data_IF_426860827972
#
_entry.id   IF_426860827972
#
_cell.length_a   1.000
_cell.length_b   1.000
_cell.length_c   1.000
_cell.angle_alpha   90.00
_cell.angle_beta   90.00
_cell.angle_gamma   90.00
#
_symmetry.space_group_name_H-M   'P 1'
#
loop_
_entity.id
_entity.type
_entity.pdbx_description
1 polymer ?
#
# COMPACT_ATOMS: atom_id res chain seq x y z
N UNK A 1 -49.10 -0.38 95.54
CA UNK A 1 -49.12 -0.62 94.27
C UNK A 1 -48.21 -0.34 93.09
N UNK A 2 -47.53 -1.69 92.91
CA UNK A 2 -46.08 -1.49 92.20
C UNK A 2 -46.79 -1.63 90.95
N UNK A 3 -46.16 -0.67 89.90
CA UNK A 3 -45.98 -0.55 88.61
C UNK A 3 -44.94 -1.37 87.62
N UNK A 4 -45.08 -2.34 87.15
CA UNK A 4 -43.88 -3.13 86.62
C UNK A 4 -43.75 -2.54 85.04
N UNK A 5 -42.91 -1.77 84.66
CA UNK A 5 -42.57 -1.67 83.56
C UNK A 5 -41.75 -2.49 83.12
N UNK A 6 -42.53 -3.52 81.95
CA UNK A 6 -41.52 -4.48 81.33
C UNK A 6 -41.16 -3.90 79.84
N UNK A 7 -40.10 -3.34 80.02
CA UNK A 7 -38.62 -3.20 79.25
C UNK A 7 -39.03 -4.08 78.14
N UNK A 8 -39.33 -3.94 76.97
CA UNK A 8 -39.75 -4.76 75.56
C UNK A 8 -38.07 -4.49 74.97
N UNK A 9 -37.57 -6.19 75.49
CA UNK A 9 -35.97 -6.29 74.57
C UNK A 9 -36.22 -5.68 73.07
N UNK A 10 -35.96 -4.96 72.00
CA UNK A 10 -35.80 -4.67 70.81
C UNK A 10 -34.25 -5.49 70.58
N UNK A 11 -34.36 -6.98 70.33
CA UNK A 11 -33.82 -8.06 70.06
C UNK A 11 -33.43 -7.71 68.23
N UNK A 12 -32.69 -7.12 67.94
CA UNK A 12 -31.98 -7.80 66.47
C UNK A 12 -32.20 -7.68 65.25
N UNK A 13 -32.59 -6.35 64.89
CA UNK A 13 -32.55 -5.90 63.71
C UNK A 13 -31.29 -5.57 62.56
N UNK A 14 -30.35 -5.38 63.43
CA UNK A 14 -29.30 -4.46 62.93
C UNK A 14 -28.52 -5.24 62.65
N UNK A 15 -28.20 -6.44 62.53
CA UNK A 15 -26.92 -7.76 62.17
C UNK A 15 -28.14 -7.96 61.05
N UNK A 16 -29.70 -8.38 60.77
CA UNK A 16 -30.05 -8.44 59.06
C UNK A 16 -29.67 -7.53 58.75
N UNK A 17 -29.87 -6.26 58.41
CA UNK A 17 -29.69 -4.94 58.15
C UNK A 17 -28.19 -4.42 57.49
N UNK A 18 -27.29 -4.77 58.26
CA UNK A 18 -25.87 -5.21 57.81
C UNK A 18 -25.49 -6.09 56.89
N UNK A 19 -26.13 -7.44 56.96
CA UNK A 19 -25.88 -8.04 56.25
C UNK A 19 -26.40 -8.22 54.52
N UNK A 20 -27.96 -7.46 54.90
CA UNK A 20 -27.99 -7.15 53.32
C UNK A 20 -28.01 -6.03 52.95
N UNK A 21 -27.67 -4.86 53.30
CA UNK A 21 -26.19 -3.76 52.73
C UNK A 21 -25.01 -4.47 52.17
N UNK A 22 -24.21 -5.09 53.02
CA UNK A 22 -22.72 -5.83 52.85
C UNK A 22 -22.98 -6.99 51.14
N UNK A 23 -24.26 -7.55 51.34
CA UNK A 23 -24.67 -8.11 49.29
C UNK A 23 -25.17 -7.15 49.05
N UNK A 24 -26.05 -5.90 48.97
CA UNK A 24 -26.13 -4.95 48.24
C UNK A 24 -24.76 -4.53 47.60
N UNK A 25 -23.93 -4.22 48.52
CA UNK A 25 -23.06 -3.70 48.20
C UNK A 25 -21.63 -4.40 47.13
N UNK A 26 -21.92 -5.70 47.45
CA UNK A 26 -20.88 -7.01 46.73
C UNK A 26 -21.40 -6.56 45.33
N UNK A 27 -22.77 -6.82 45.40
CA UNK A 27 -23.32 -7.15 44.21
C UNK A 27 -23.33 -5.70 43.16
N UNK A 28 -23.62 -4.72 43.88
CA UNK A 28 -23.40 -3.99 43.01
C UNK A 28 -21.70 -3.12 42.42
N UNK A 29 -20.20 -3.37 43.38
CA UNK A 29 -18.96 -3.48 42.79
C UNK A 29 -18.39 -4.65 41.88
N UNK A 30 -19.30 -6.18 41.99
CA UNK A 30 -19.35 -7.16 41.14
C UNK A 30 -19.83 -6.68 39.46
N UNK A 31 -20.92 -5.83 39.55
CA UNK A 31 -21.86 -5.49 38.16
C UNK A 31 -20.95 -3.93 37.67
N UNK A 32 -20.92 -3.17 39.15
CA UNK A 32 -19.57 -1.86 38.00
C UNK A 32 -18.39 -2.72 37.90
N UNK A 33 -17.78 -3.22 38.47
CA UNK A 33 -16.38 -3.90 38.01
C UNK A 33 -16.36 -4.41 36.35
N UNK A 34 -17.50 -5.64 36.26
CA UNK A 34 -17.94 -6.17 34.65
C UNK A 34 -18.17 -4.95 33.88
N UNK A 35 -18.83 -4.34 34.16
CA UNK A 35 -19.45 -2.88 33.47
C UNK A 35 -18.39 -2.14 33.05
N UNK A 36 -17.42 -1.57 33.81
CA UNK A 36 -16.10 -1.00 33.87
C UNK A 36 -15.09 -1.95 32.72
N UNK A 37 -14.86 -3.38 33.19
CA UNK A 37 -14.16 -3.88 32.07
C UNK A 37 -14.65 -3.91 30.83
N UNK A 38 -15.87 -4.11 30.51
CA UNK A 38 -16.12 -4.23 29.10
C UNK A 38 -16.38 -2.93 28.56
N UNK A 39 -16.77 -1.59 28.96
CA UNK A 39 -16.13 -0.56 28.85
C UNK A 39 -14.85 -0.15 28.75
N UNK A 40 -14.05 -0.58 29.27
CA UNK A 40 -12.63 -0.41 29.03
C UNK A 40 -12.27 -1.24 27.97
N UNK A 41 -12.29 -2.60 28.00
CA UNK A 41 -11.81 -2.95 26.60
C UNK A 41 -12.91 -2.95 25.12
N UNK A 42 -14.12 -2.19 25.04
CA UNK A 42 -14.17 -1.47 24.21
C UNK A 42 -13.85 -0.44 23.65
N UNK A 43 -13.42 -0.34 24.92
CA UNK A 43 -12.50 1.65 24.22
C UNK A 43 -11.01 1.45 23.96
N UNK A 44 -10.19 0.02 24.36
CA UNK A 44 -9.29 -0.06 24.07
C UNK A 44 -9.20 -0.60 22.63
N UNK A 45 -9.92 -1.58 21.95
CA UNK A 45 -9.99 -2.07 21.14
C UNK A 45 -10.59 -1.38 19.94
N UNK A 46 -11.31 0.07 20.31
CA UNK A 46 -11.61 0.88 19.44
C UNK A 46 -10.58 1.50 18.68
N UNK A 47 -9.54 2.39 19.92
CA UNK A 47 -8.40 2.68 20.50
C UNK A 47 -7.24 2.24 19.13
N UNK A 48 -7.13 0.74 19.16
CA UNK A 48 -6.59 -0.32 18.47
C UNK A 48 -6.87 -0.14 17.08
N UNK A 49 -7.99 -0.07 16.69
CA UNK A 49 -8.82 -0.09 15.26
C UNK A 49 -8.31 1.37 14.70
N UNK A 50 -8.63 2.69 15.51
CA UNK A 50 -8.27 3.86 15.08
C UNK A 50 -6.48 3.90 14.52
N UNK A 51 -5.95 3.45 15.85
CA UNK A 51 -4.66 3.52 15.33
C UNK A 51 -4.04 2.89 13.82
N UNK A 52 -4.60 1.27 13.83
CA UNK A 52 -4.63 0.25 12.50
C UNK A 52 -5.14 1.45 11.65
N UNK A 53 -6.11 1.89 11.52
CA UNK A 53 -6.48 2.64 9.53
C UNK A 53 -6.02 3.41 9.79
N UNK A 54 -5.27 4.40 10.85
CA UNK A 54 -4.53 5.84 10.48
C UNK A 54 -3.24 5.30 9.90
N UNK A 55 -2.58 4.31 10.65
CA UNK A 55 -1.10 3.22 10.12
C UNK A 55 -1.28 3.23 8.75
N UNK A 56 -2.80 2.57 8.47
CA UNK A 56 -2.58 2.16 7.31
C UNK A 56 -2.93 3.21 6.04
N UNK A 57 -3.32 4.43 6.46
CA UNK A 57 -3.83 5.51 5.73
C UNK A 57 -2.59 6.47 5.56
N UNK A 58 -1.64 5.97 6.53
CA UNK A 58 -0.74 6.45 5.79
C UNK A 58 0.58 5.81 5.66
N UNK A 59 0.34 4.95 5.38
CA UNK A 59 1.26 3.76 4.80
C UNK A 59 1.13 4.26 2.87
N UNK A 60 -0.32 4.23 3.04
CA UNK A 60 -1.03 3.99 1.37
C UNK A 60 -0.20 5.44 0.87
N UNK A 61 -0.35 6.44 2.13
CA UNK A 61 -0.28 7.89 1.39
C UNK A 61 1.46 7.67 1.38
N UNK A 62 2.38 7.40 2.48
CA UNK A 62 3.77 7.50 1.78
C UNK A 62 4.17 6.41 0.69
N UNK A 63 3.46 5.56 0.18
CA UNK A 63 3.92 4.75 -0.68
C UNK A 63 3.54 5.13 -2.10
N UNK A 64 3.44 6.31 -2.65
CA UNK A 64 3.08 7.12 -3.67
C UNK A 64 4.36 7.35 -4.30
N UNK A 65 4.16 6.69 -5.39
CA UNK A 65 5.45 6.73 -6.65
C UNK A 65 5.42 7.98 -7.42
N UNK A 66 6.52 8.61 -7.76
CA UNK A 66 6.64 9.92 -8.54
C UNK A 66 7.48 9.54 -9.52
N UNK A 67 7.23 9.97 -11.01
CA UNK A 67 8.39 10.01 -11.77
C UNK A 67 9.31 11.73 -11.78
N UNK A 68 10.86 11.26 -11.72
CA UNK A 68 11.96 12.00 -11.09
C UNK A 68 13.23 12.52 -12.89
N UNK A 69 12.58 13.25 -13.39
CA UNK A 69 13.27 13.81 -14.68
C UNK A 69 12.01 13.24 -16.04
N UNK A 70 12.88 13.11 -17.32
CA UNK A 70 12.19 12.87 -18.38
C UNK A 70 12.10 11.53 -18.57
N UNK A 71 11.12 11.02 -19.81
CA UNK A 71 10.82 10.24 -20.10
C UNK A 71 11.64 9.73 -21.76
N UNK A 72 12.46 8.99 -21.73
CA UNK A 72 13.28 8.33 -22.88
C UNK A 72 12.75 7.28 -23.76
N UNK A 73 12.28 6.91 -24.65
CA UNK A 73 11.68 6.21 -25.68
C UNK A 73 13.09 6.24 -26.76
N UNK A 74 13.70 4.40 -26.87
CA UNK A 74 14.57 4.19 -27.33
C UNK A 74 14.07 3.31 -28.66
N UNK A 75 14.63 3.55 -29.83
CA UNK A 75 14.82 2.34 -30.92
C UNK A 75 15.87 2.13 -30.41
N UNK A 76 16.25 0.49 -30.40
CA UNK A 76 17.27 0.06 -30.34
C UNK A 76 17.76 -0.82 -31.58
N UNK A 77 17.30 -1.11 -32.44
CA UNK A 77 17.38 -1.79 -33.96
C UNK A 77 17.31 -0.93 -34.75
N UNK A 78 16.95 0.37 -35.18
CA UNK A 78 16.63 1.20 -36.19
C UNK A 78 15.75 1.15 -37.24
N UNK A 79 14.80 0.27 -36.92
CA UNK A 79 13.75 0.28 -37.40
C UNK A 79 12.76 1.42 -37.38
N UNK A 80 12.36 2.28 -36.68
CA UNK A 80 12.24 3.49 -36.26
C UNK A 80 10.96 3.11 -35.16
N UNK A 81 10.30 2.56 -34.85
CA UNK A 81 9.72 1.84 -33.69
C UNK A 81 10.22 2.08 -32.00
N UNK A 82 9.45 2.12 -31.51
CA UNK A 82 10.21 2.34 -29.75
C UNK A 82 9.99 1.12 -29.17
N UNK A 83 11.52 0.57 -28.57
CA UNK A 83 11.49 -0.93 -28.26
C UNK A 83 11.72 -0.54 -26.79
N UNK A 84 11.94 0.02 -26.57
CA UNK A 84 12.27 0.90 -24.78
C UNK A 84 11.73 1.98 -24.32
N UNK A 85 11.03 2.29 -23.06
CA UNK A 85 10.75 3.14 -22.46
C UNK A 85 11.97 3.33 -20.92
N UNK A 86 12.05 4.47 -20.97
CA UNK A 86 13.07 4.39 -20.11
C UNK A 86 12.72 5.70 -19.25
N UNK A 87 12.15 5.51 -17.84
CA UNK A 87 12.24 6.95 -16.99
C UNK A 87 12.55 6.15 -15.63
N UNK A 88 12.51 7.60 -14.72
CA UNK A 88 13.43 7.39 -12.65
C UNK A 88 11.75 7.39 -12.17
N UNK A 89 12.01 6.50 -11.40
CA UNK A 89 11.47 6.83 -10.23
C UNK A 89 11.82 6.88 -9.01
N UNK A 90 10.98 7.64 -7.90
CA UNK A 90 11.27 8.03 -6.39
C UNK A 90 10.10 7.70 -6.11
N UNK A 91 9.89 8.03 -4.58
CA UNK A 91 8.73 8.15 -3.39
C UNK A 91 8.67 9.34 -3.61
N UNK A 92 7.32 9.81 -3.37
CA UNK A 92 7.46 11.41 -3.02
C UNK A 92 7.51 12.01 -1.90
N UNK A 93 7.13 10.84 -0.31
CA UNK A 93 7.07 11.23 0.69
C UNK A 93 8.99 10.67 1.45
N UNK A 94 9.46 11.41 2.15
CA UNK A 94 10.82 11.03 2.67
C UNK A 94 11.02 10.68 3.60
N UNK A 95 9.97 9.45 4.32
CA UNK A 95 10.44 8.63 5.43
C UNK A 95 8.87 7.45 4.98
N UNK A 96 9.49 6.56 5.62
CA UNK A 96 8.80 4.97 5.78
C UNK A 96 8.35 4.81 4.55
N UNK A 97 8.73 5.21 3.26
CA UNK A 97 7.96 4.39 1.84
C UNK A 97 9.52 3.12 1.40
N UNK A 98 8.52 2.23 1.73
CA UNK A 98 9.42 0.80 1.23
C UNK A 98 8.56 0.16 0.00
N UNK A 99 8.86 0.25 -1.15
CA UNK A 99 7.95 -0.02 -2.12
C UNK A 99 9.04 -1.32 -2.64
N UNK A 100 8.43 -2.69 -2.84
CA UNK A 100 9.42 -3.55 -3.28
C UNK A 100 9.39 -3.62 -4.65
N UNK A 101 10.33 -3.57 -5.49
CA UNK A 101 10.59 -3.57 -6.76
C UNK A 101 11.10 -4.71 -7.40
N UNK A 102 11.40 -5.96 -6.56
CA UNK A 102 11.57 -7.59 -6.94
C UNK A 102 11.23 -7.75 -8.19
N UNK A 103 12.73 -7.55 -9.28
CA UNK A 103 12.04 -8.05 -10.57
C UNK A 103 11.89 -9.64 -10.95
N UNK A 104 10.71 -10.16 -11.71
CA UNK A 104 10.91 -11.42 -12.49
C UNK A 104 12.00 -11.40 -13.71
N UNK A 105 12.48 -12.15 -14.15
CA UNK A 105 13.01 -12.46 -15.14
C UNK A 105 12.00 -12.87 -16.04
N UNK A 106 11.85 -12.38 -17.65
CA UNK A 106 11.50 -13.03 -18.51
C UNK A 106 12.44 -14.14 -18.80
N UNK A 107 11.34 -14.78 -19.11
CA UNK A 107 12.82 -16.15 -19.31
C UNK A 107 12.05 -16.66 -20.87
N UNK A 108 11.07 -16.89 -21.10
CA UNK A 108 10.31 -17.30 -22.50
C UNK A 108 10.86 -16.38 -23.95
N UNK A 109 11.41 -15.08 -23.37
CA UNK A 109 10.98 -13.38 -24.34
C UNK A 109 10.52 -12.87 -24.80
N UNK A 110 9.13 -13.34 -24.29
CA UNK A 110 7.87 -12.88 -24.87
C UNK A 110 7.64 -11.38 -24.70
N UNK A 111 8.27 -10.86 -23.63
CA UNK A 111 8.08 -9.78 -22.89
C UNK A 111 6.72 -9.80 -22.18
N UNK A 112 6.78 -10.84 -21.41
CA UNK A 112 5.37 -10.87 -20.56
C UNK A 112 5.48 -11.45 -19.69
N UNK A 113 5.71 -10.45 -18.00
CA UNK A 113 5.97 -11.21 -16.56
C UNK A 113 4.49 -12.18 -16.24
N UNK A 114 3.34 -12.29 -17.19
CA UNK A 114 1.93 -12.68 -16.18
C UNK A 114 2.08 -14.15 -16.74
N UNK A 115 2.77 -14.89 -17.39
CA UNK A 115 2.91 -16.38 -17.57
C UNK A 115 4.21 -17.09 -16.88
N UNK A 116 4.99 -15.95 -16.52
CA UNK A 116 6.04 -16.75 -15.80
C UNK A 116 6.20 -17.89 -14.72
N UNK A 117 6.32 -19.07 -14.68
CA UNK A 117 6.72 -19.80 -14.00
C UNK A 117 6.83 -19.70 -12.09
N UNK A 118 7.89 -18.58 -12.16
CA UNK A 118 8.66 -18.44 -11.16
C UNK A 118 8.27 -16.95 -10.75
N UNK A 119 7.03 -16.33 -10.97
CA UNK A 119 6.62 -15.15 -10.63
C UNK A 119 6.96 -14.68 -9.03
N UNK A 120 7.87 -13.24 -9.30
CA UNK A 120 8.14 -12.77 -7.69
C UNK A 120 7.73 -11.45 -7.50
N UNK A 121 7.66 -10.81 -8.76
CA UNK A 121 7.78 -9.49 -8.62
C UNK A 121 6.51 -8.81 -8.06
N UNK A 122 6.04 -8.02 -7.50
CA UNK A 122 5.01 -7.55 -6.91
C UNK A 122 4.40 -6.13 -7.48
N UNK A 123 4.97 -5.34 -7.65
CA UNK A 123 4.96 -4.43 -9.05
C UNK A 123 4.71 -4.92 -10.53
N UNK A 124 3.19 -4.52 -10.93
CA UNK A 124 3.22 -4.71 -12.15
C UNK A 124 3.41 -3.45 -13.06
N UNK A 125 3.53 -3.52 -14.69
CA UNK A 125 4.02 -2.46 -15.27
C UNK A 125 2.59 -2.69 -16.70
N UNK A 126 1.21 -2.06 -16.65
CA UNK A 126 0.52 -2.13 -17.78
C UNK A 126 0.74 -1.04 -18.88
N UNK A 127 0.86 -1.60 -20.16
CA UNK A 127 0.80 -0.60 -21.05
C UNK A 127 -0.55 -0.56 -21.82
N UNK A 128 -1.14 0.23 -22.31
CA UNK A 128 -2.12 0.81 -22.94
C UNK A 128 -1.90 1.35 -24.40
N UNK A 129 -2.43 1.36 -25.48
CA UNK A 129 -2.48 2.23 -26.78
C UNK A 129 -3.50 2.42 -27.24
N UNK A 130 -4.17 3.17 -28.45
CA UNK A 130 -5.22 2.54 -28.69
C UNK A 130 -5.80 1.28 -29.29
N UNK A 131 -4.82 0.11 -29.68
CA UNK A 131 -5.36 -0.70 -30.09
C UNK A 131 -5.51 -2.13 -29.53
N UNK A 132 -4.14 -1.69 -28.46
CA UNK A 132 -3.71 -2.91 -27.43
C UNK A 132 -3.38 -2.05 -26.01
N UNK A 133 -3.90 -3.72 -25.03
CA UNK A 133 -3.52 -3.87 -23.99
C UNK A 133 -3.05 -4.55 -23.47
N UNK A 134 -2.13 -4.47 -22.55
CA UNK A 134 -0.68 -5.82 -22.37
C UNK A 134 -0.35 -5.60 -20.90
N UNK A 135 -1.28 -6.10 -19.63
CA UNK A 135 -0.91 -6.30 -18.62
C UNK A 135 0.31 -6.92 -18.48
N UNK A 136 1.65 -6.93 -17.41
CA UNK A 136 2.06 -7.15 -16.56
C UNK A 136 3.74 -7.77 -18.25
N UNK A 137 3.75 -6.21 -18.51
CA UNK A 137 4.63 -6.12 -19.35
C UNK A 137 6.26 -6.24 -19.04
N UNK A 138 7.21 -6.73 -19.83
CA UNK A 138 8.14 -7.03 -19.15
C UNK A 138 9.17 -5.72 -18.28
N UNK A 139 10.04 -5.55 -17.84
CA UNK A 139 10.70 -4.37 -17.27
C UNK A 139 11.82 -4.72 -16.20
N UNK A 140 13.02 -3.77 -16.10
CA UNK A 140 13.85 -4.30 -15.65
C UNK A 140 14.55 -2.67 -14.60
N UNK A 141 15.14 -2.79 -13.85
CA UNK A 141 15.09 -1.74 -12.83
C UNK A 141 17.00 -1.08 -12.91
N UNK A 142 17.72 0.02 -12.35
CA UNK A 142 18.75 -0.20 -12.30
C UNK A 142 18.99 0.91 -11.35
N UNK A 143 19.50 1.10 -9.82
CA UNK A 143 19.59 2.02 -9.10
C UNK A 143 20.27 2.71 -8.99
N UNK A 144 19.65 4.40 -9.18
CA UNK A 144 20.85 5.52 -9.32
C UNK A 144 21.13 6.12 -8.21
N UNK A 145 22.40 6.59 -8.08
CA UNK A 145 22.95 7.38 -6.70
C UNK A 145 22.71 6.36 -5.59
N UNK A 146 21.99 7.04 -4.76
CA UNK A 146 22.31 6.35 -2.87
C UNK A 146 21.54 5.12 -3.43
N UNK A 147 21.84 3.44 -2.84
CA UNK A 147 21.45 2.80 -2.34
C UNK A 147 22.26 2.08 -1.82
N UNK A 148 21.22 1.37 -0.92
CA UNK A 148 21.53 0.02 0.00
C UNK A 148 22.07 -1.54 -0.73
N UNK A 149 21.52 -1.33 -2.34
CA UNK A 149 21.82 -2.88 -2.77
C UNK A 149 20.76 -3.74 -2.22
N UNK A 150 19.91 -3.48 -1.78
CA UNK A 150 18.58 -4.41 -2.17
C UNK A 150 17.24 -3.90 -3.04
N UNK A 151 16.55 -4.37 -3.39
CA UNK A 151 15.33 -4.45 -4.30
C UNK A 151 13.91 -3.32 -3.71
N UNK A 152 14.02 -3.23 -2.87
CA UNK A 152 13.04 -1.71 -2.18
C UNK A 152 13.80 -0.30 -2.83
N UNK A 153 12.81 0.37 -2.77
CA UNK A 153 12.62 1.65 -3.41
C UNK A 153 12.08 2.42 -1.75
N UNK A 154 13.38 2.87 -1.19
CA UNK A 154 13.06 3.60 0.39
C UNK A 154 13.72 5.29 -0.26
N UNK A 155 12.88 5.93 1.07
CA UNK A 155 13.45 7.26 1.01
C UNK A 155 14.56 7.70 0.89
N UNK A 156 14.88 8.52 -0.62
CA UNK A 156 15.71 9.43 -1.08
C UNK A 156 16.46 8.05 -2.00
N UNK A 157 15.81 7.35 -2.47
CA UNK A 157 16.83 6.11 -3.36
C UNK A 157 15.62 6.58 -4.87
N UNK A 158 16.46 6.32 -5.42
CA UNK A 158 15.92 6.44 -6.85
C UNK A 158 16.07 4.88 -7.98
N UNK A 159 15.32 4.64 -8.63
CA UNK A 159 15.60 3.38 -9.77
C UNK A 159 15.26 4.38 -11.22
N UNK A 160 16.08 3.55 -12.14
CA UNK A 160 15.60 3.65 -13.29
C UNK A 160 14.73 2.56 -13.99
N UNK A 161 13.70 2.86 -14.58
CA UNK A 161 12.48 1.17 -15.04
C UNK A 161 13.26 1.79 -16.77
N UNK A 162 13.61 0.20 -16.89
CA UNK A 162 13.31 0.17 -18.21
C UNK A 162 12.49 -0.94 -18.57
N UNK A 163 10.97 -0.29 -19.52
CA UNK A 163 10.44 -1.45 -20.22
C UNK A 163 10.74 -1.40 -20.82
N UNK A 164 10.32 -2.92 -21.67
CA UNK A 164 10.77 -3.92 -22.93
C UNK A 164 9.12 -3.52 -23.45
N UNK A 165 9.13 -3.36 -24.49
CA UNK A 165 7.85 -3.27 -25.53
C UNK A 165 8.04 -4.70 -26.02
N UNK A 166 8.95 -5.29 -26.21
CA UNK A 166 8.93 -6.47 -27.44
C UNK A 166 7.77 -8.02 -27.32
N UNK A 167 6.48 -7.54 -26.51
CA UNK A 167 5.38 -8.19 -26.51
C UNK A 167 4.59 -7.14 -27.35
N UNK A 168 4.54 -6.17 -27.83
CA UNK A 168 4.19 -5.68 -28.97
C UNK A 168 4.19 -6.63 -30.26
N UNK A 169 3.40 -6.66 -30.93
CA UNK A 169 3.27 -7.08 -32.38
C UNK A 169 3.45 -6.10 -33.02
N UNK A 170 4.55 -6.03 -34.31
CA UNK A 170 5.25 -5.53 -35.42
C UNK A 170 4.14 -4.77 -36.14
N UNK A 171 2.43 -4.91 -36.21
CA UNK A 171 1.32 -4.47 -36.73
C UNK A 171 1.14 -3.16 -35.84
N UNK A 172 1.42 -3.56 -34.31
CA UNK A 172 0.86 -2.27 -33.48
C UNK A 172 2.40 -1.77 -32.64
N UNK A 173 3.41 -1.50 -33.35
CA UNK A 173 4.57 -1.40 -33.01
C UNK A 173 4.38 0.27 -32.81
N UNK A 174 5.17 0.79 -31.77
CA UNK A 174 5.16 2.04 -31.41
C UNK A 174 5.59 3.38 -31.98
N UNK A 175 5.29 4.03 -33.20
CA UNK A 175 5.62 4.36 -33.92
C UNK A 175 5.38 6.32 -33.71
N UNK A 176 6.11 6.85 -34.96
CA UNK A 176 5.33 8.42 -34.73
C UNK A 176 3.99 9.06 -35.13
N UNK A 177 3.99 9.30 -33.76
CA UNK A 177 2.50 10.45 -33.17
C UNK A 177 1.78 9.43 -32.47
N UNK A 178 1.87 7.56 -32.54
CA UNK A 178 1.22 7.15 -31.23
C UNK A 178 1.15 7.51 -30.08
N UNK A 179 -0.01 7.51 -29.77
CA UNK A 179 0.20 8.05 -27.86
C UNK A 179 -0.33 6.89 -27.17
N UNK A 180 0.97 6.41 -26.04
CA UNK A 180 0.66 5.16 -25.61
C UNK A 180 0.17 5.86 -23.69
N UNK A 181 -0.12 4.99 -23.06
CA UNK A 181 -0.31 5.12 -21.81
C UNK A 181 0.70 4.03 -21.23
N UNK A 182 1.28 3.92 -19.94
CA UNK A 182 2.19 3.03 -18.98
C UNK A 182 0.87 3.57 -17.72
N UNK A 183 0.59 2.51 -17.11
CA UNK A 183 0.25 2.40 -15.63
C UNK A 183 1.21 1.37 -14.56
N UNK A 184 1.89 2.11 -13.82
CA UNK A 184 3.02 1.34 -12.79
C UNK A 184 2.44 1.68 -11.70
N UNK A 185 1.37 -0.29 -11.10
CA UNK A 185 0.79 -0.71 -9.96
C UNK A 185 1.60 -1.00 -9.17
N UNK A 186 2.08 -0.46 -7.99
CA UNK A 186 3.01 -0.91 -7.26
C UNK A 186 2.01 -1.59 -5.69
N UNK A 187 2.63 -3.22 -5.43
CA UNK A 187 1.86 -3.57 -4.33
C UNK A 187 0.92 -2.93 -3.02
N UNK A 188 1.59 -1.86 -3.04
CA UNK A 188 1.11 -0.65 -1.97
C UNK A 188 1.14 1.03 -2.45
N UNK A 189 0.36 1.86 -2.25
CA UNK A 189 0.39 3.05 -2.50
C UNK A 189 -0.53 3.25 -3.99
N UNK A 190 -0.62 4.55 -4.53
CA UNK A 190 -1.24 4.24 -5.79
C UNK A 190 -0.42 4.52 -6.87
N UNK A 191 -0.85 3.47 -7.76
CA UNK A 191 -0.07 3.86 -9.17
C UNK A 191 -0.25 4.87 -9.85
N UNK A 192 0.75 4.90 -10.39
CA UNK A 192 1.63 5.97 -11.51
C UNK A 192 1.42 5.78 -12.63
N UNK A 193 0.00 6.91 -13.41
CA UNK A 193 0.01 7.00 -15.05
C UNK A 193 0.86 8.10 -15.42
N UNK A 194 1.62 7.25 -16.96
CA UNK A 194 2.33 7.93 -17.93
C UNK A 194 1.74 8.09 -19.10
N UNK A 195 0.91 9.02 -19.48
CA UNK A 195 0.81 9.46 -20.97
C UNK A 195 1.63 10.26 -21.73
N UNK A 196 1.71 9.74 -22.60
CA UNK A 196 2.84 10.84 -23.46
C UNK A 196 2.98 10.07 -25.00
N UNK A 197 2.71 10.88 -25.89
CA UNK A 197 2.84 10.88 -27.84
C UNK A 197 4.27 10.85 -28.02
N UNK A 198 4.83 10.25 -29.22
CA UNK A 198 5.84 9.98 -29.82
C UNK A 198 6.32 10.68 -30.83
N UNK A 199 7.33 12.00 -30.37
CA UNK A 199 7.45 12.79 -31.61
C UNK A 199 7.01 12.32 -33.31
N UNK A 200 6.99 13.46 -33.97
CA UNK A 200 7.25 13.49 -35.64
C UNK A 200 8.38 12.35 -36.04
N UNK A 201 9.56 12.76 -35.63
CA UNK A 201 10.61 12.16 -36.26
C UNK A 201 10.83 11.84 -34.83
N UNK A 202 11.31 9.95 -35.41
CA UNK A 202 11.48 9.24 -34.47
C UNK A 202 13.47 8.91 -34.83
N UNK A 203 14.07 8.68 -33.69
CA UNK A 203 15.47 8.57 -33.10
C UNK A 203 15.83 7.52 -32.37
N UNK A 204 17.00 7.41 -32.38
CA UNK A 204 17.69 6.12 -31.77
C UNK A 204 16.99 6.47 -29.86
N UNK A 205 17.22 7.71 -30.25
CA UNK A 205 17.07 8.31 -28.24
C UNK A 205 15.80 9.10 -28.66
N UNK A 206 14.69 9.39 -27.91
CA UNK A 206 13.82 10.39 -28.08
C UNK A 206 13.52 10.98 -26.14
N UNK A 207 13.55 12.15 -26.09
CA UNK A 207 12.86 12.60 -25.00
C UNK A 207 11.25 13.18 -24.92
N UNK A 208 10.54 12.43 -24.36
CA UNK A 208 9.23 12.53 -24.06
C UNK A 208 8.78 13.61 -23.28
N UNK A 209 8.17 15.01 -23.25
CA UNK A 209 8.12 16.07 -22.54
C UNK A 209 6.58 16.09 -22.27
#
# INVERSE_FOLDING_TARGET
>A
MGNRITRGIVRGQRGITGLETAIILIAFVVVASVFAYTVLSAGLFSAQKEKEAVSVGIEGASSALTISGSIIAKDTDGDKDVDQLIFTISTVLGQESNIDLTVTTDTNGDGLLSDEANKVHATVVTYFDRDINLDDIAWTKTPIGKNDGDDILEAGEKFRFTVYLTALPSANALTAYDTFTLEISPPRGASIIISKTIPAVTSAVMVLN
#
